data_IF_626803698743
#
_entry.id   IF_626803698743
#
_cell.length_a   1.000
_cell.length_b   1.000
_cell.length_c   1.000
_cell.angle_alpha   90.00
_cell.angle_beta   90.00
_cell.angle_gamma   90.00
#
_symmetry.space_group_name_H-M   'P 1'
#
loop_
_entity.id
_entity.type
_entity.pdbx_description
1 polymer ?
#
# COMPACT_ATOMS: atom_id res chain seq x y z
N UNK A 1 -61.15 37.67 37.64
CA UNK A 1 -59.64 37.27 36.76
C UNK A 1 -59.04 35.88 36.60
N UNK A 2 -60.08 35.19 35.25
CA UNK A 2 -58.81 34.33 35.03
C UNK A 2 -59.25 33.91 33.67
N UNK A 3 -58.34 34.37 32.74
CA UNK A 3 -58.28 34.51 31.32
C UNK A 3 -57.77 32.88 30.99
N UNK A 4 -58.78 31.86 30.25
CA UNK A 4 -58.47 30.35 30.22
C UNK A 4 -58.23 30.93 28.62
N UNK A 5 -56.60 30.65 28.01
CA UNK A 5 -55.91 30.50 26.69
C UNK A 5 -56.18 29.00 26.21
N UNK A 6 -56.72 28.94 25.33
CA UNK A 6 -56.85 27.56 24.50
C UNK A 6 -55.54 27.91 23.74
N UNK A 7 -54.93 26.84 24.03
CA UNK A 7 -53.35 26.37 23.26
C UNK A 7 -53.74 24.85 22.15
N UNK A 8 -54.19 25.29 21.23
CA UNK A 8 -54.19 24.27 19.75
C UNK A 8 -52.76 23.92 19.58
N UNK A 9 -52.24 22.75 20.62
CA UNK A 9 -51.07 22.18 20.22
C UNK A 9 -50.92 21.72 18.41
N UNK A 10 -50.26 22.58 17.70
CA UNK A 10 -50.00 22.17 16.55
C UNK A 10 -48.89 21.20 16.48
N UNK A 11 -48.83 19.84 16.65
CA UNK A 11 -48.05 19.01 16.24
C UNK A 11 -47.94 18.62 14.85
N UNK A 12 -46.87 18.69 14.15
CA UNK A 12 -46.74 18.57 12.95
C UNK A 12 -46.32 17.30 12.18
N UNK A 13 -47.74 16.94 11.52
CA UNK A 13 -48.50 15.46 11.28
C UNK A 13 -47.17 15.38 10.33
N UNK A 14 -45.97 13.81 10.80
CA UNK A 14 -45.13 13.14 10.05
C UNK A 14 -45.95 12.54 9.32
N UNK A 15 -46.05 13.36 7.99
CA UNK A 15 -46.23 12.22 7.04
C UNK A 15 -45.10 11.13 6.24
N UNK A 16 -45.18 10.40 6.50
CA UNK A 16 -44.30 9.17 5.71
C UNK A 16 -44.93 8.88 4.43
N UNK A 17 -44.95 9.85 3.38
CA UNK A 17 -44.79 9.62 2.50
C UNK A 17 -43.89 8.53 1.34
N UNK A 18 -44.15 7.79 0.92
CA UNK A 18 -43.04 6.64 0.10
C UNK A 18 -43.53 7.92 -1.22
N UNK A 19 -41.74 7.79 -2.00
CA UNK A 19 -41.82 8.84 -3.23
C UNK A 19 -42.23 7.82 -4.25
N UNK A 20 -43.37 8.15 -4.46
CA UNK A 20 -43.51 7.58 -6.03
C UNK A 20 -43.18 8.12 -7.09
N UNK A 21 -42.20 7.57 -7.95
CA UNK A 21 -41.85 8.39 -9.22
C UNK A 21 -42.76 8.05 -10.56
N UNK A 22 -42.94 9.29 -11.19
CA UNK A 22 -43.77 9.59 -12.25
C UNK A 22 -44.48 8.37 -13.08
N UNK A 23 -43.35 7.28 -13.32
CA UNK A 23 -43.46 6.14 -13.88
C UNK A 23 -44.75 4.76 -12.90
N UNK A 24 -44.81 4.86 -11.62
CA UNK A 24 -45.95 4.40 -10.59
C UNK A 24 -44.43 3.20 -10.28
N UNK A 25 -43.33 3.37 -9.82
CA UNK A 25 -41.89 2.46 -9.50
C UNK A 25 -41.92 3.30 -8.76
N UNK A 26 -42.05 2.12 -7.24
CA UNK A 26 -41.89 2.46 -5.65
C UNK A 26 -40.30 2.57 -5.57
N UNK A 27 -39.92 3.72 -5.11
CA UNK A 27 -38.30 3.79 -4.66
C UNK A 27 -37.98 2.57 -3.87
N UNK A 28 -37.20 2.18 -3.70
CA UNK A 28 -37.04 0.57 -2.91
C UNK A 28 -36.69 1.16 -1.51
N UNK A 29 -37.33 1.00 -0.22
CA UNK A 29 -37.32 1.55 1.02
C UNK A 29 -35.76 1.62 1.10
N UNK A 30 -35.16 2.53 1.16
CA UNK A 30 -34.04 3.19 1.83
C UNK A 30 -32.98 2.16 2.88
N UNK A 31 -33.82 1.29 3.80
CA UNK A 31 -33.13 0.48 4.74
C UNK A 31 -33.28 -0.90 4.11
N UNK A 32 -34.07 -1.15 2.93
CA UNK A 32 -34.10 -2.84 2.37
C UNK A 32 -32.88 -2.43 1.31
N UNK A 33 -32.32 -1.27 0.65
CA UNK A 33 -31.64 -1.29 -0.42
C UNK A 33 -30.11 -1.02 0.50
N UNK A 34 -29.82 -0.76 1.66
CA UNK A 34 -28.95 -0.39 2.14
C UNK A 34 -28.35 -1.56 3.05
N UNK A 35 -29.31 -2.54 3.58
CA UNK A 35 -29.29 -4.00 3.56
C UNK A 35 -29.08 -4.59 2.59
N UNK A 36 -29.39 -4.73 1.68
CA UNK A 36 -28.64 -5.50 0.30
C UNK A 36 -27.14 -5.33 0.19
N UNK A 37 -27.24 -4.11 -0.10
CA UNK A 37 -25.35 -3.25 -0.09
C UNK A 37 -24.46 -4.02 0.97
N UNK A 38 -25.20 -4.22 2.37
CA UNK A 38 -24.38 -4.83 2.83
C UNK A 38 -23.86 -6.04 2.95
N UNK A 39 -25.38 -6.74 2.66
CA UNK A 39 -24.74 -8.23 2.42
C UNK A 39 -24.05 -8.20 1.16
N UNK A 40 -24.19 -7.70 -0.08
CA UNK A 40 -23.49 -8.08 -1.09
C UNK A 40 -21.96 -7.81 -0.46
N UNK A 41 -21.85 -6.47 -0.29
CA UNK A 41 -20.18 -6.48 0.76
C UNK A 41 -19.91 -7.24 1.23
N UNK A 42 -20.76 -7.70 2.21
CA UNK A 42 -20.20 -9.07 3.52
C UNK A 42 -20.19 -9.93 2.75
N UNK A 43 -20.64 -10.37 1.45
CA UNK A 43 -20.36 -11.67 0.54
C UNK A 43 -19.12 -11.55 -0.38
N UNK A 44 -18.87 -10.79 -0.66
CA UNK A 44 -17.28 -10.09 -1.36
C UNK A 44 -16.51 -9.95 -0.09
N UNK A 45 -16.01 -9.43 0.86
CA UNK A 45 -15.33 -9.51 2.23
C UNK A 45 -15.00 -10.98 1.99
N UNK A 46 -16.24 -11.73 2.46
CA UNK A 46 -15.73 -13.40 2.94
C UNK A 46 -15.29 -13.92 1.73
N UNK A 47 -15.75 -13.76 0.52
CA UNK A 47 -15.12 -14.14 -0.89
C UNK A 47 -13.47 -13.99 -1.09
N UNK A 48 -13.80 -12.87 -1.03
CA UNK A 48 -11.55 -12.26 -0.94
C UNK A 48 -11.05 -12.77 0.25
N UNK A 49 -11.62 -13.27 1.56
CA UNK A 49 -10.65 -13.62 2.87
C UNK A 49 -10.52 -15.46 2.43
N UNK A 50 -11.68 -16.02 2.29
CA UNK A 50 -11.32 -17.17 1.18
C UNK A 50 -10.12 -17.63 0.10
N UNK A 51 -10.56 -16.67 -0.59
CA UNK A 51 -9.25 -16.71 -1.56
C UNK A 51 -8.11 -16.11 -1.48
N UNK A 52 -7.87 -14.87 -0.26
CA UNK A 52 -6.61 -15.17 0.39
C UNK A 52 -6.25 -16.26 1.34
N UNK A 53 -7.04 -16.97 2.04
CA UNK A 53 -6.35 -18.26 2.71
C UNK A 53 -6.09 -19.43 1.66
N UNK A 54 -6.72 -19.18 0.12
CA UNK A 54 -6.35 -20.41 -0.28
C UNK A 54 -4.82 -20.28 -1.03
N UNK A 55 -4.58 -18.47 -1.33
CA UNK A 55 -3.19 -18.29 -2.14
C UNK A 55 -2.35 -18.53 -0.87
N UNK A 56 -2.41 -17.90 0.67
CA UNK A 56 -1.40 -18.60 1.57
C UNK A 56 -1.39 -19.61 1.38
N UNK A 57 -2.30 -20.79 1.31
CA UNK A 57 -2.38 -22.29 1.72
C UNK A 57 -1.34 -22.53 0.61
N UNK A 58 -1.57 -22.54 -0.78
CA UNK A 58 -0.56 -22.61 -2.15
C UNK A 58 0.40 -21.82 -2.22
N UNK A 59 0.73 -21.60 -1.18
CA UNK A 59 2.58 -20.46 -1.37
C UNK A 59 3.16 -21.01 -0.26
N UNK A 60 2.43 -21.51 1.34
CA UNK A 60 3.23 -22.34 2.09
C UNK A 60 3.15 -23.85 1.67
N UNK A 61 2.82 -24.71 0.88
CA UNK A 61 2.62 -25.48 0.34
C UNK A 61 3.89 -25.92 -0.74
N UNK A 62 4.54 -24.87 -1.17
CA UNK A 62 5.24 -24.78 -2.27
C UNK A 62 6.42 -24.00 -2.37
N UNK A 63 6.49 -23.26 -0.84
CA UNK A 63 7.73 -22.90 -0.34
C UNK A 63 8.83 -23.63 -0.01
N UNK A 64 10.07 -22.76 -0.55
CA UNK A 64 11.16 -23.47 0.10
C UNK A 64 12.18 -22.81 0.59
N UNK A 65 12.57 -23.07 1.80
CA UNK A 65 13.77 -21.88 2.47
C UNK A 65 13.76 -21.14 3.03
N UNK A 66 14.49 -20.17 2.33
CA UNK A 66 14.17 -18.35 3.07
C UNK A 66 13.17 -18.30 2.41
N UNK A 67 12.14 -18.53 1.60
CA UNK A 67 10.82 -18.30 0.87
C UNK A 67 9.93 -18.50 1.79
N UNK A 68 9.99 -19.78 3.04
CA UNK A 68 8.82 -19.98 3.86
C UNK A 68 9.13 -19.22 4.94
N UNK A 69 10.03 -19.04 5.07
CA UNK A 69 10.98 -18.16 6.44
C UNK A 69 10.22 -16.67 6.09
N UNK A 70 10.21 -16.10 5.14
CA UNK A 70 9.99 -14.84 4.93
C UNK A 70 8.10 -14.91 4.30
N UNK A 71 7.50 -15.71 4.15
CA UNK A 71 6.10 -15.73 4.20
C UNK A 71 5.72 -16.16 5.56
N UNK A 72 6.40 -17.00 6.24
CA UNK A 72 5.99 -16.77 7.72
C UNK A 72 6.12 -15.82 8.32
N UNK A 73 6.82 -14.47 8.42
CA UNK A 73 6.93 -13.36 8.38
C UNK A 73 5.60 -12.33 7.74
N UNK A 74 5.66 -12.70 7.14
CA UNK A 74 4.62 -12.17 6.21
C UNK A 74 5.73 -10.34 5.21
N UNK A 75 6.50 -11.33 4.78
CA UNK A 75 7.65 -10.54 4.02
C UNK A 75 7.76 -10.77 2.61
N UNK A 76 7.96 -9.61 1.71
CA UNK A 76 8.36 -10.21 0.12
C UNK A 76 9.37 -10.25 0.39
N UNK A 77 10.13 -10.99 -0.13
CA UNK A 77 11.70 -11.35 -0.51
C UNK A 77 11.75 -11.67 -2.49
N UNK A 78 13.56 -11.74 -2.53
CA UNK A 78 13.54 -12.22 -3.85
C UNK A 78 13.22 -13.69 -4.24
N UNK A 79 12.95 -13.92 -5.31
CA UNK A 79 12.61 -15.25 -6.23
C UNK A 79 11.52 -15.41 -5.87
N UNK A 80 10.53 -14.94 -4.92
CA UNK A 80 8.56 -15.58 -4.85
C UNK A 80 8.37 -15.63 -6.19
N UNK A 81 7.80 -16.52 -6.27
CA UNK A 81 6.68 -16.15 -7.54
C UNK A 81 5.70 -15.08 -6.76
N UNK A 82 4.78 -15.00 -7.95
CA UNK A 82 3.71 -14.24 -7.92
C UNK A 82 3.00 -14.41 -7.08
N UNK A 83 2.09 -15.19 -7.15
CA UNK A 83 1.10 -15.96 -5.91
C UNK A 83 1.27 -15.79 -4.51
N UNK A 84 3.09 -16.06 -4.33
CA UNK A 84 3.91 -15.78 -2.77
C UNK A 84 3.61 -14.61 -2.34
N UNK A 85 3.74 -13.12 -3.83
CA UNK A 85 3.85 -11.97 -3.15
C UNK A 85 2.39 -11.44 -2.54
N UNK A 86 1.27 -12.20 -3.49
CA UNK A 86 -0.01 -12.23 -2.90
C UNK A 86 -0.01 -12.74 -1.60
N UNK A 87 0.54 -14.02 -1.16
CA UNK A 87 0.40 -14.36 0.30
C UNK A 87 0.97 -13.50 1.37
N UNK A 88 1.89 -13.18 0.92
CA UNK A 88 3.15 -12.49 1.73
C UNK A 88 2.92 -11.17 2.46
N UNK A 89 1.96 -10.42 1.79
CA UNK A 89 0.88 -9.49 1.57
C UNK A 89 -0.06 -9.58 1.37
N UNK A 90 -0.50 -10.66 2.69
CA UNK A 90 -1.93 -10.57 2.33
C UNK A 90 -3.48 -10.52 1.45
N UNK A 91 -2.56 -10.06 0.16
CA UNK A 91 -3.56 -9.61 -0.52
C UNK A 91 -4.18 -10.77 -1.94
N UNK A 92 -5.08 -9.87 -2.82
CA UNK A 92 -5.20 -11.10 -4.35
C UNK A 92 -4.93 -9.74 -5.67
N UNK A 93 -4.97 -10.55 -6.68
CA UNK A 93 -4.69 -9.53 -7.82
C UNK A 93 -5.81 -8.40 -7.85
N UNK A 94 -6.57 -8.22 -7.39
CA UNK A 94 -7.43 -7.09 -7.46
C UNK A 94 -7.03 -6.29 -6.72
N UNK A 95 -5.86 -6.06 -5.64
CA UNK A 95 -5.07 -4.93 -5.19
C UNK A 95 -3.89 -4.15 -6.11
N UNK A 96 -3.78 -5.49 -7.32
CA UNK A 96 -2.46 -5.08 -7.63
C UNK A 96 -3.27 -4.74 -9.76
N UNK A 97 -2.72 -3.86 -10.09
CA UNK A 97 -1.67 -3.89 -11.72
C UNK A 97 -1.15 -4.37 -11.82
N UNK A 98 -1.49 -5.53 -12.62
CA UNK A 98 -0.55 -6.44 -12.94
C UNK A 98 0.23 -6.38 -14.97
N UNK A 99 0.75 -6.00 -15.04
CA UNK A 99 1.10 -5.44 -16.27
C UNK A 99 2.55 -7.44 -16.67
N UNK A 100 2.35 -7.61 -17.89
CA UNK A 100 2.93 -8.86 -18.49
C UNK A 100 3.41 -9.35 -19.89
N UNK A 101 4.79 -8.78 -20.17
CA UNK A 101 5.23 -8.90 -21.51
C UNK A 101 6.69 -10.17 -21.39
N UNK A 102 6.06 -11.23 -22.07
CA UNK A 102 7.12 -12.24 -22.34
C UNK A 102 7.14 -12.90 -20.73
N UNK A 103 8.89 -12.83 -20.67
CA UNK A 103 9.31 -12.96 -19.34
C UNK A 103 9.09 -12.26 -18.15
N UNK A 104 8.83 -10.48 -18.33
CA UNK A 104 8.75 -9.95 -17.45
C UNK A 104 7.15 -9.39 -16.80
N UNK A 105 7.23 -9.35 -15.62
CA UNK A 105 5.85 -9.02 -15.19
C UNK A 105 5.84 -8.02 -13.81
N UNK A 106 5.29 -6.81 -14.34
CA UNK A 106 5.76 -5.89 -13.04
C UNK A 106 4.00 -5.69 -12.57
N UNK A 107 4.13 -5.57 -11.32
CA UNK A 107 3.18 -5.17 -10.15
C UNK A 107 3.00 -4.29 -9.64
N UNK A 108 1.76 -3.47 -9.38
CA UNK A 108 2.24 -2.13 -9.22
C UNK A 108 0.69 -1.75 -8.71
N UNK A 109 0.47 -1.05 -6.78
CA UNK A 109 -0.83 -0.82 -6.27
C UNK A 109 -1.74 -0.54 -7.39
N UNK A 110 -3.17 -0.91 -7.27
CA UNK A 110 -4.30 -0.28 -7.48
C UNK A 110 -4.81 0.73 -7.22
N UNK A 111 -4.06 0.93 -6.37
CA UNK A 111 -4.57 2.34 -5.56
C UNK A 111 -3.70 2.68 -4.82
N UNK A 112 -3.25 4.40 -4.36
CA UNK A 112 -2.36 4.83 -3.28
C UNK A 112 -3.20 4.66 -2.26
N UNK A 113 -4.39 4.84 -1.68
CA UNK A 113 -4.45 5.01 -0.76
C UNK A 113 -5.18 2.99 0.43
N UNK A 114 -4.78 2.17 -0.95
CA UNK A 114 -5.23 0.96 -0.09
C UNK A 114 -3.67 0.04 -0.52
N UNK A 115 -2.88 0.96 -0.55
CA UNK A 115 -1.75 -0.11 -1.47
C UNK A 115 -1.00 -1.20 -0.70
N UNK A 116 -1.07 -2.37 -1.55
CA UNK A 116 -0.48 -3.75 -0.20
C UNK A 116 0.92 -3.14 0.61
N UNK A 117 0.85 -4.17 1.13
CA UNK A 117 1.59 -3.89 2.55
C UNK A 117 2.29 -5.25 2.98
N UNK A 118 3.42 -4.93 2.96
CA UNK A 118 4.18 -6.49 3.87
C UNK A 118 4.50 -6.08 5.17
N UNK A 119 4.77 -7.13 5.87
CA UNK A 119 5.55 -7.08 7.29
C UNK A 119 6.46 -5.43 7.36
N UNK A 120 7.33 -5.20 6.62
CA UNK A 120 8.71 -3.95 6.57
C UNK A 120 7.76 -3.03 6.06
N UNK A 121 6.95 -2.91 5.23
CA UNK A 121 6.23 -1.44 4.50
C UNK A 121 5.49 -1.24 3.35
N UNK A 122 4.90 -0.44 3.21
CA UNK A 122 4.19 -0.43 2.01
C UNK A 122 4.58 -0.26 0.34
N UNK A 123 4.17 -1.60 -0.69
CA UNK A 123 5.24 -1.43 -1.56
C UNK A 123 4.54 -0.61 -2.42
N UNK A 124 5.70 -0.02 -3.88
CA UNK A 124 5.45 0.17 -4.48
C UNK A 124 5.46 -0.15 -5.94
N UNK A 125 6.26 -1.45 -5.78
CA UNK A 125 6.58 -1.90 -6.87
C UNK A 125 6.57 -3.34 -6.79
N UNK A 126 6.46 -4.29 -7.47
CA UNK A 126 7.15 -5.60 -7.83
C UNK A 126 7.62 -6.00 -8.83
N UNK A 127 8.68 -6.32 -9.22
CA UNK A 127 9.42 -6.92 -10.74
C UNK A 127 9.43 -7.92 -10.58
N UNK A 128 8.44 -8.93 -11.42
CA UNK A 128 9.24 -10.60 -11.50
C UNK A 128 9.83 -10.91 -13.13
N UNK A 129 10.78 -11.59 -13.27
CA UNK A 129 11.48 -12.17 -14.36
C UNK A 129 11.52 -13.81 -14.11
N UNK A 130 11.40 -14.13 -15.39
CA UNK A 130 10.93 -15.60 -15.26
C UNK A 130 9.96 -16.30 -14.33
N UNK A 131 8.96 -15.81 -14.26
CA UNK A 131 8.04 -16.28 -12.93
C UNK A 131 8.45 -15.43 -11.68
N UNK A 132 9.63 -15.21 -11.21
CA UNK A 132 10.38 -14.83 -9.84
C UNK A 132 10.53 -13.61 -9.34
N UNK A 133 10.37 -12.65 -8.71
CA UNK A 133 10.45 -11.62 -7.78
C UNK A 133 12.19 -11.33 -8.67
N UNK A 134 12.73 -10.39 -9.03
CA UNK A 134 13.86 -9.98 -9.48
C UNK A 134 13.83 -8.34 -8.89
N UNK A 135 13.25 -7.60 -8.29
CA UNK A 135 13.12 -6.92 -7.49
C UNK A 135 12.02 -6.38 -7.35
N UNK A 136 12.03 -5.28 -5.98
CA UNK A 136 11.05 -4.46 -5.52
C UNK A 136 11.28 -3.52 -4.50
N UNK A 137 10.11 -2.37 -4.53
CA UNK A 137 10.54 -1.41 -4.22
C UNK A 137 9.87 -0.93 -3.11
N UNK A 138 9.87 0.08 -2.04
CA UNK A 138 9.02 0.30 -0.50
C UNK A 138 8.70 1.52 -1.03
N UNK A 139 7.50 2.21 -0.74
CA UNK A 139 7.52 3.34 -0.42
C UNK A 139 7.82 4.39 1.04
N UNK A 140 8.83 4.86 1.34
CA UNK A 140 9.36 5.60 2.09
C UNK A 140 8.97 7.41 2.18
N UNK A 141 9.10 7.82 3.35
CA UNK A 141 8.90 9.13 3.32
C UNK A 141 10.02 10.63 2.48
N UNK A 142 10.79 9.42 2.14
CA UNK A 142 12.07 10.00 1.50
C UNK A 142 11.62 9.33 -0.04
N UNK A 143 11.11 8.52 -0.61
CA UNK A 143 11.14 8.08 -2.27
C UNK A 143 10.56 6.63 -1.79
N UNK A 144 11.76 6.46 -2.99
CA UNK A 144 10.91 4.61 -3.21
C UNK A 144 12.81 4.02 -3.03
N UNK A 145 12.75 3.22 -2.13
CA UNK A 145 14.31 2.09 -1.68
C UNK A 145 13.51 0.61 -2.52
N UNK A 146 14.33 0.30 -3.58
CA UNK A 146 14.51 -0.68 -4.48
C UNK A 146 15.48 -1.74 -3.96
N UNK A 147 14.82 -2.91 -3.51
CA UNK A 147 15.52 -4.20 -3.26
C UNK A 147 16.12 -4.83 -4.44
N UNK A 148 17.41 -5.22 -5.10
CA UNK A 148 17.40 -6.07 -5.94
C UNK A 148 18.47 -7.32 -5.65
N UNK A 149 18.88 -7.09 -4.51
CA UNK A 149 20.00 -8.27 -3.85
C UNK A 149 19.41 -8.24 -2.26
N UNK A 150 19.91 -9.66 -1.55
CA UNK A 150 19.70 -9.78 -0.51
C UNK A 150 20.25 -8.40 0.35
N UNK A 151 21.40 -8.30 0.12
CA UNK A 151 21.65 -7.21 1.04
C UNK A 151 21.14 -5.78 1.45
N UNK A 152 20.10 -5.51 -0.12
CA UNK A 152 19.70 -4.67 -0.20
C UNK A 152 18.39 -4.16 1.12
N UNK A 153 17.93 -5.44 1.37
CA UNK A 153 16.58 -5.59 2.43
C UNK A 153 16.99 -5.66 3.66
N UNK A 154 18.70 -5.61 4.20
CA UNK A 154 18.86 -5.21 5.33
C UNK A 154 18.73 -4.18 5.75
N UNK A 155 19.10 -3.76 7.35
CA UNK A 155 19.09 -2.48 7.68
C UNK A 155 20.03 -1.89 7.45
N UNK A 156 21.50 -2.18 7.32
CA UNK A 156 22.83 -1.60 6.53
C UNK A 156 22.30 -1.38 5.06
N UNK A 157 21.43 -2.12 4.21
CA UNK A 157 21.24 -1.91 2.81
C UNK A 157 20.07 -0.91 2.72
N UNK A 158 19.30 -0.59 3.89
CA UNK A 158 18.39 0.35 3.88
C UNK A 158 19.26 1.87 4.09
N UNK A 159 20.27 1.58 5.19
CA UNK A 159 20.95 3.07 5.76
C UNK A 159 21.93 3.28 4.36
N UNK A 160 22.52 2.36 3.24
CA UNK A 160 23.47 2.74 2.54
C UNK A 160 22.11 3.46 1.14
N UNK A 161 21.29 2.60 1.14
CA UNK A 161 20.04 3.58 0.08
C UNK A 161 19.72 4.98 0.57
N UNK A 162 19.81 5.01 1.54
CA UNK A 162 19.37 6.66 2.00
C UNK A 162 20.33 7.13 2.34
N UNK A 163 21.28 7.19 2.69
CA UNK A 163 23.04 8.17 2.49
C UNK A 163 22.90 8.27 1.03
N UNK A 164 23.07 7.19 -0.09
CA UNK A 164 22.81 7.73 -1.83
C UNK A 164 21.78 8.98 -1.72
N UNK A 165 20.78 8.36 -1.64
CA UNK A 165 19.63 9.89 -1.68
C UNK A 165 19.64 10.60 -1.10
N UNK A 166 20.24 10.89 -0.03
CA UNK A 166 20.77 12.31 0.75
C UNK A 166 21.66 12.70 -0.17
N UNK A 167 23.04 11.84 -0.57
CA UNK A 167 23.78 12.67 -1.92
C UNK A 167 23.55 13.29 -2.82
N UNK A 168 22.58 12.26 -3.57
CA UNK A 168 21.88 12.90 -4.90
C UNK A 168 21.26 14.22 -4.41
N UNK A 169 20.18 14.58 -3.42
CA UNK A 169 19.69 15.66 -3.17
C UNK A 169 20.83 16.94 -2.68
N UNK A 170 22.17 16.45 -2.10
CA UNK A 170 23.09 17.00 -2.17
C UNK A 170 24.13 17.98 -3.73
N UNK A 171 24.25 16.96 -4.47
CA UNK A 171 24.38 16.96 -5.96
C UNK A 171 23.74 18.16 -6.22
N UNK A 172 22.12 17.94 -6.04
CA UNK A 172 21.40 18.91 -6.92
C UNK A 172 21.31 20.00 -6.39
N UNK A 173 21.73 20.32 -4.55
CA UNK A 173 21.89 21.87 -4.12
C UNK A 173 23.21 22.11 -4.59
N UNK A 174 23.99 21.71 -4.58
CA UNK A 174 25.54 22.03 -5.53
C UNK A 174 25.63 22.69 -6.91
N UNK A 175 24.61 21.73 -7.40
CA UNK A 175 23.79 22.38 -8.84
C UNK A 175 23.53 23.31 -8.69
N UNK A 176 22.50 24.15 -7.71
CA UNK A 176 21.58 24.65 -7.55
C UNK A 176 22.05 26.23 -6.99
N UNK A 177 23.81 25.38 -6.19
CA UNK A 177 24.26 27.28 -5.53
C UNK A 177 23.91 27.40 -3.97
N UNK A 178 23.13 26.27 -3.66
CA UNK A 178 22.33 26.18 -2.16
C UNK A 178 23.35 25.49 -1.17
N UNK A 179 24.70 25.98 -1.00
CA UNK A 179 25.89 25.13 -0.36
C UNK A 179 25.76 24.68 1.20
N UNK A 180 25.07 25.31 1.33
CA UNK A 180 24.63 25.70 3.23
C UNK A 180 23.34 23.98 3.18
N UNK A 181 22.64 24.17 2.76
CA UNK A 181 21.88 22.87 2.17
C UNK A 181 22.29 21.82 1.78
N UNK A 182 23.13 21.47 0.80
CA UNK A 182 23.90 20.52 0.43
C UNK A 182 24.88 19.97 1.19
N UNK A 183 25.48 21.14 2.46
CA UNK A 183 26.54 20.08 3.39
C UNK A 183 25.86 19.80 4.60
N UNK A 184 24.31 20.30 4.78
CA UNK A 184 23.20 19.12 5.73
C UNK A 184 23.10 17.94 5.09
N UNK A 185 22.97 17.82 3.97
CA UNK A 185 22.47 16.76 3.12
C UNK A 185 24.15 15.39 3.35
N UNK A 186 24.73 16.25 2.69
CA UNK A 186 26.13 15.31 3.22
C UNK A 186 26.56 14.27 4.54
N UNK A 187 26.24 15.82 5.33
CA UNK A 187 26.56 15.25 7.20
C UNK A 187 25.50 14.33 7.65
N UNK A 188 24.63 14.23 7.04
CA UNK A 188 23.41 13.15 7.27
C UNK A 188 23.93 11.77 6.65
N UNK A 189 24.49 12.17 5.43
CA UNK A 189 24.50 10.97 4.12
C UNK A 189 26.10 10.34 5.53
N UNK A 190 27.18 10.93 6.09
CA UNK A 190 28.35 10.21 6.82
C UNK A 190 27.60 9.39 7.54
N UNK A 191 26.51 10.06 8.39
CA UNK A 191 26.31 9.51 9.99
C UNK A 191 25.68 8.02 9.15
N UNK A 192 25.11 7.91 8.41
CA UNK A 192 25.12 6.73 7.77
C UNK A 192 25.98 5.47 7.23
N UNK A 193 26.62 6.19 6.92
CA UNK A 193 28.01 5.76 5.81
C UNK A 193 29.49 6.20 6.51
N UNK A 194 30.12 6.06 7.98
CA UNK A 194 30.66 6.75 8.30
C UNK A 194 32.49 6.70 7.64
N UNK A 195 32.32 5.64 6.75
CA UNK A 195 33.27 5.04 6.20
C UNK A 195 33.59 5.47 4.58
N UNK A 196 32.77 6.36 4.36
CA UNK A 196 32.97 6.45 2.44
C UNK A 196 33.62 7.69 2.67
N UNK A 197 34.75 7.68 2.07
CA UNK A 197 35.82 8.58 1.51
C UNK A 197 35.51 9.38 0.41
N UNK A 198 34.19 9.02 -0.27
CA UNK A 198 33.35 10.27 -1.49
C UNK A 198 32.97 11.05 -0.37
N UNK A 199 32.44 10.92 0.76
CA UNK A 199 30.85 11.69 1.19
C UNK A 199 32.43 12.59 2.27
N UNK A 200 33.28 12.48 2.66
CA UNK A 200 34.70 13.12 3.01
C UNK A 200 35.06 14.28 2.12
N UNK A 201 35.18 13.52 0.86
CA UNK A 201 35.71 14.67 -0.06
C UNK A 201 34.42 15.89 -0.76
N UNK A 202 33.12 15.53 -0.33
CA UNK A 202 32.57 16.33 -0.72
C UNK A 202 32.06 17.25 0.45
N UNK A 203 32.52 17.00 1.80
CA UNK A 203 32.06 17.87 2.61
C UNK A 203 33.76 18.72 2.50
N UNK A 204 34.61 18.74 2.69
CA UNK A 204 36.13 18.99 2.88
C UNK A 204 36.03 20.24 1.87
#
# INVERSE_FOLDING_TARGET
MVVALAAAACAPKRVREEPILRNGERVPEPDAAVEAVRQEAGARRAAMAARRGELVADALATCTGAICDALARGEVTLEMTEAQVLAATGTTDEAWQIRRNGRIAVMVPRSLLAAPRDAVGELAMVQLRDGAVASYAYREAQGLRVVRRPSDATTAGRANALAEMLVREGDDLVARGDLDAALDRYDRAQVLQPDNVELEYRIA
#
